data_IF_597512647911
#
_entry.id   IF_597512647911
#
_cell.length_a   1.000
_cell.length_b   1.000
_cell.length_c   1.000
_cell.angle_alpha   90.00
_cell.angle_beta   90.00
_cell.angle_gamma   90.00
#
_symmetry.space_group_name_H-M   'P 1'
#
loop_
_entity.id
_entity.type
_entity.pdbx_description
1 polymer ?
#
# COMPACT_ATOMS: atom_id res chain seq x y z
N UNK A 1 -14.44 12.29 -45.79
CA UNK A 1 -13.38 12.83 -45.80
C UNK A 1 -12.48 12.82 -44.31
N UNK A 2 -11.30 12.46 -44.68
CA UNK A 2 -10.66 11.62 -43.44
C UNK A 2 -10.13 12.48 -41.82
N UNK A 3 -9.90 12.56 -40.57
CA UNK A 3 -9.59 13.54 -40.27
C UNK A 3 -8.45 12.48 -39.12
N UNK A 4 -7.55 12.84 -38.26
CA UNK A 4 -6.91 12.31 -37.56
C UNK A 4 -7.68 11.94 -36.16
N UNK A 5 -9.04 13.09 -35.48
CA UNK A 5 -9.85 12.89 -34.91
C UNK A 5 -10.61 11.88 -35.31
N UNK A 6 -11.29 11.64 -36.13
CA UNK A 6 -12.30 10.72 -36.59
C UNK A 6 -11.69 9.14 -36.39
N UNK A 7 -10.14 9.31 -37.22
CA UNK A 7 -9.65 8.27 -37.22
C UNK A 7 -9.38 7.53 -35.38
N UNK A 8 -9.27 8.33 -34.54
CA UNK A 8 -9.15 7.73 -33.20
C UNK A 8 -10.12 7.60 -32.69
N UNK A 9 -11.73 8.15 -33.32
CA UNK A 9 -13.06 7.72 -32.44
C UNK A 9 -13.41 6.27 -32.99
N UNK A 10 -12.98 6.05 -34.16
CA UNK A 10 -13.29 4.72 -35.25
C UNK A 10 -12.66 3.58 -34.42
N UNK A 11 -10.94 3.84 -34.04
CA UNK A 11 -10.38 2.94 -33.43
C UNK A 11 -10.75 2.97 -32.26
N UNK A 12 -11.02 3.58 -31.63
CA UNK A 12 -12.05 3.33 -29.88
C UNK A 12 -13.09 2.57 -29.92
N UNK A 13 -14.09 3.20 -30.98
CA UNK A 13 -15.45 2.47 -31.10
C UNK A 13 -15.27 1.00 -31.68
N UNK A 14 -14.49 0.61 -32.34
CA UNK A 14 -13.83 -0.70 -32.43
C UNK A 14 -13.43 -1.17 -31.28
N UNK A 15 -12.95 -0.74 -30.74
CA UNK A 15 -11.92 -1.60 -29.20
C UNK A 15 -13.14 -1.86 -28.68
N UNK A 16 -13.70 -0.44 -28.17
CA UNK A 16 -14.76 -0.64 -27.32
C UNK A 16 -15.87 -1.47 -27.94
N UNK A 17 -16.22 -2.00 -29.30
CA UNK A 17 -17.04 -3.35 -29.35
C UNK A 17 -16.30 -4.54 -29.10
N UNK A 18 -15.22 -4.31 -29.23
CA UNK A 18 -14.28 -5.56 -29.23
C UNK A 18 -13.84 -6.08 -28.21
N UNK A 19 -13.59 -5.10 -26.83
CA UNK A 19 -13.52 -5.60 -25.35
C UNK A 19 -14.31 -4.85 -24.62
N UNK A 20 -14.86 -4.25 -25.29
CA UNK A 20 -16.39 -3.55 -24.06
C UNK A 20 -17.03 -4.83 -23.16
N UNK A 21 -17.35 -5.97 -24.25
CA UNK A 21 -18.14 -6.99 -23.17
C UNK A 21 -16.83 -7.59 -22.47
N UNK A 22 -16.36 -8.09 -23.06
CA UNK A 22 -15.15 -8.51 -21.67
C UNK A 22 -14.83 -7.82 -20.23
N UNK A 23 -14.69 -6.75 -20.61
CA UNK A 23 -15.01 -5.43 -19.74
C UNK A 23 -15.88 -5.79 -18.46
N UNK A 24 -17.20 -5.66 -19.38
CA UNK A 24 -18.69 -5.78 -18.22
C UNK A 24 -18.39 -7.01 -17.84
N UNK A 25 -18.49 -7.98 -18.18
CA UNK A 25 -17.81 -9.61 -17.89
C UNK A 25 -17.28 -9.56 -16.68
N UNK A 26 -16.08 -8.81 -16.54
CA UNK A 26 -15.30 -8.65 -15.43
C UNK A 26 -15.97 -7.83 -14.38
N UNK A 27 -16.71 -6.79 -14.43
CA UNK A 27 -17.43 -5.10 -13.71
C UNK A 27 -17.99 -6.27 -13.13
N UNK A 28 -18.81 -6.99 -13.75
CA UNK A 28 -19.61 -7.86 -13.04
C UNK A 28 -19.87 -8.77 -12.05
N UNK A 29 -18.41 -9.16 -11.97
CA UNK A 29 -18.20 -10.14 -11.57
C UNK A 29 -17.86 -9.65 -9.63
N UNK A 30 -17.77 -10.54 -8.53
CA UNK A 30 -16.76 -10.24 -7.78
C UNK A 30 -15.22 -9.90 -7.41
N UNK A 31 -14.42 -9.50 -7.41
CA UNK A 31 -13.27 -9.43 -7.17
C UNK A 31 -12.47 -10.52 -7.15
N UNK A 32 -12.81 -11.44 -6.25
CA UNK A 32 -12.67 -12.83 -5.85
C UNK A 32 -12.44 -13.94 -6.86
N UNK A 33 -13.86 -13.65 -7.69
CA UNK A 33 -14.07 -14.61 -8.80
C UNK A 33 -12.85 -14.35 -9.70
N UNK A 34 -12.88 -13.10 -9.92
CA UNK A 34 -12.00 -12.27 -11.11
C UNK A 34 -10.32 -12.65 -10.87
N UNK A 35 -9.96 -12.47 -9.72
CA UNK A 35 -8.72 -13.23 -9.35
C UNK A 35 -8.18 -15.04 -9.17
N UNK A 36 -9.11 -15.30 -9.57
CA UNK A 36 -9.24 -16.88 -10.06
C UNK A 36 -9.31 -17.15 -11.30
N UNK A 37 -10.04 -16.36 -12.13
CA UNK A 37 -10.10 -16.37 -13.50
C UNK A 37 -8.89 -16.03 -14.15
N UNK A 38 -7.91 -17.28 -14.98
CA UNK A 38 -6.61 -16.94 -15.49
C UNK A 38 -6.77 -15.78 -16.37
N UNK A 39 -7.64 -15.92 -17.71
CA UNK A 39 -7.71 -14.79 -18.50
C UNK A 39 -7.63 -13.46 -17.84
N UNK A 40 -8.43 -13.33 -16.64
CA UNK A 40 -8.42 -11.85 -16.13
C UNK A 40 -7.46 -11.36 -15.35
N UNK A 41 -6.81 -12.79 -14.90
CA UNK A 41 -5.11 -12.52 -13.93
C UNK A 41 -4.29 -12.12 -14.76
N UNK A 42 -3.85 -12.74 -16.33
CA UNK A 42 -3.29 -11.84 -17.13
C UNK A 42 -3.60 -10.93 -17.72
N UNK A 43 -4.72 -10.46 -17.54
CA UNK A 43 -4.70 -8.72 -17.96
C UNK A 43 -4.64 -7.92 -17.28
N UNK A 44 -4.96 -8.48 -15.89
CA UNK A 44 -4.70 -7.36 -14.30
C UNK A 44 -3.25 -7.14 -14.63
N UNK A 45 -2.39 -8.30 -14.56
CA UNK A 45 -1.08 -8.19 -14.47
C UNK A 45 -0.14 -7.23 -15.64
N UNK A 46 -0.91 -7.00 -16.91
CA UNK A 46 0.11 -6.48 -18.12
C UNK A 46 -0.88 -5.04 -17.71
N UNK A 47 -2.30 -4.53 -17.04
CA UNK A 47 -2.18 -3.42 -16.86
C UNK A 47 -1.37 -3.19 -15.18
N UNK A 48 -1.07 -3.77 -14.34
CA UNK A 48 0.19 -3.55 -13.88
C UNK A 48 1.41 -3.81 -13.63
N UNK A 49 2.17 -3.87 -15.16
CA UNK A 49 3.64 -4.03 -15.63
C UNK A 49 3.31 -2.17 -16.19
N UNK A 50 2.16 -1.43 -16.46
CA UNK A 50 2.15 -0.64 -17.03
C UNK A 50 1.78 0.70 -16.34
N UNK A 51 1.17 0.34 -15.46
CA UNK A 51 0.42 1.43 -14.54
C UNK A 51 1.07 1.40 -13.17
N UNK A 52 1.60 0.41 -12.50
CA UNK A 52 1.88 0.35 -11.15
C UNK A 52 3.14 -0.46 -10.83
N UNK A 53 4.01 -1.09 -11.54
CA UNK A 53 5.37 -1.47 -11.26
C UNK A 53 6.47 -0.93 -11.50
N UNK A 54 6.37 0.52 -11.44
CA UNK A 54 7.14 1.83 -11.73
C UNK A 54 7.47 2.36 -10.00
N UNK A 55 6.02 1.87 -9.30
CA UNK A 55 6.30 2.50 -7.94
C UNK A 55 6.43 1.38 -7.16
N UNK A 56 5.63 0.08 -7.24
CA UNK A 56 5.70 -1.17 -6.37
C UNK A 56 6.68 -2.53 -6.86
N UNK A 57 7.38 -1.90 -8.28
CA UNK A 57 8.28 -3.24 -8.58
C UNK A 57 7.41 -3.85 -9.80
N UNK A 58 8.36 -4.92 -10.88
CA UNK A 58 7.78 -5.59 -11.57
C UNK A 58 7.43 -6.79 -11.08
N UNK A 59 8.15 -6.82 -9.65
CA UNK A 59 7.19 -8.50 -9.54
C UNK A 59 6.07 -8.07 -7.87
N UNK A 60 5.92 -6.55 -8.30
CA UNK A 60 4.97 -6.13 -7.07
C UNK A 60 5.84 -6.71 -5.55
N UNK A 61 6.52 -6.31 -5.34
CA UNK A 61 7.67 -6.58 -3.85
C UNK A 61 7.65 -5.15 -3.25
N UNK A 62 7.28 -4.07 -4.29
CA UNK A 62 7.69 -3.04 -3.57
C UNK A 62 9.27 -2.39 -3.57
N UNK A 63 9.31 -1.47 -2.96
CA UNK A 63 10.98 -0.69 -2.78
C UNK A 63 11.00 -0.02 -1.06
N UNK A 64 11.78 0.55 -0.90
CA UNK A 64 11.86 1.77 0.19
C UNK A 64 11.25 3.13 -0.32
N UNK A 65 9.73 3.25 0.18
CA UNK A 65 8.51 4.36 0.35
C UNK A 65 7.06 3.19 -0.19
N UNK A 66 7.58 2.31 -0.92
CA UNK A 66 6.88 1.38 -2.04
C UNK A 66 5.96 0.50 -1.18
N UNK A 67 4.80 -0.29 -0.93
CA UNK A 67 4.77 -1.23 -0.11
C UNK A 67 4.84 -2.41 -1.14
N UNK A 68 4.72 -3.58 -0.42
CA UNK A 68 5.37 -5.18 -1.04
C UNK A 68 3.21 -5.41 -1.04
N UNK A 69 3.28 -5.94 -2.31
CA UNK A 69 1.69 -5.63 -2.18
C UNK A 69 1.24 -7.25 -2.47
N UNK A 70 2.50 -8.24 -2.13
CA UNK A 70 2.29 -10.10 -2.27
C UNK A 70 2.14 -10.52 -0.89
N UNK A 71 2.59 -9.47 0.34
CA UNK A 71 2.34 -10.31 1.71
C UNK A 71 1.50 -9.59 2.44
N UNK A 72 0.64 -10.03 3.70
CA UNK A 72 -0.24 -9.77 4.12
C UNK A 72 -0.16 -8.52 5.32
N UNK A 73 0.73 -7.62 5.21
CA UNK A 73 1.20 -6.47 5.87
C UNK A 73 0.17 -5.57 4.92
N UNK A 74 -0.95 -4.75 5.26
CA UNK A 74 -1.75 -3.77 4.69
C UNK A 74 -1.67 -2.97 5.50
N UNK A 75 -2.02 -1.76 4.70
CA UNK A 75 -1.67 -0.52 5.63
C UNK A 75 -2.70 -0.23 5.84
N UNK A 76 -4.10 -0.10 4.68
CA UNK A 76 -5.19 0.20 4.54
C UNK A 76 -6.31 -1.25 4.28
N UNK A 77 -5.82 -2.33 5.08
CA UNK A 77 -7.15 -3.07 4.46
C UNK A 77 -6.58 -3.90 2.64
N UNK A 78 -6.38 -5.55 3.19
CA UNK A 78 -6.05 -6.13 2.10
C UNK A 78 -7.13 -7.12 1.56
N UNK A 79 -8.41 -6.42 2.09
CA UNK A 79 -9.65 -7.22 1.42
C UNK A 79 -9.71 -6.95 0.22
N UNK A 80 -10.28 -7.30 -0.84
CA UNK A 80 -10.56 -7.11 -1.92
C UNK A 80 -11.16 -5.48 -2.58
N UNK A 81 -12.19 -5.04 -1.34
CA UNK A 81 -13.02 -3.64 -1.68
C UNK A 81 -12.33 -2.90 -1.05
N UNK A 82 -11.47 -2.82 -0.24
CA UNK A 82 -10.15 -1.67 0.53
C UNK A 82 -8.87 -1.75 -0.70
N UNK A 83 -8.45 -2.78 -1.23
CA UNK A 83 -7.67 -2.91 -2.27
C UNK A 83 -8.27 -1.96 -3.84
N UNK A 84 -9.59 -2.38 -4.02
CA UNK A 84 -10.44 -1.15 -5.33
C UNK A 84 -10.36 0.18 -4.88
N UNK A 85 -11.19 0.28 -3.81
CA UNK A 85 -10.86 1.78 -3.11
C UNK A 85 -9.77 2.17 -3.32
N UNK A 86 -8.28 1.67 -2.75
CA UNK A 86 -7.17 2.70 -3.24
C UNK A 86 -6.65 2.10 -4.27
N UNK A 87 -7.07 1.53 -5.05
CA UNK A 87 -6.60 2.22 -6.62
C UNK A 87 -7.91 3.02 -6.91
N UNK A 88 -8.72 3.30 -7.10
CA UNK A 88 -9.56 4.02 -7.13
C UNK A 88 -9.66 5.40 -6.61
N UNK A 89 -9.16 5.91 -5.17
CA UNK A 89 -9.75 6.93 -4.89
C UNK A 89 -8.24 7.44 -3.99
N UNK A 90 -7.18 6.47 -4.14
CA UNK A 90 -6.16 6.64 -3.79
C UNK A 90 -5.66 6.79 -2.49
N UNK A 91 -4.87 6.63 -2.01
CA UNK A 91 -4.52 7.22 -0.55
C UNK A 91 -3.19 8.20 -0.03
N UNK A 92 -3.32 8.22 1.32
CA UNK A 92 -2.48 9.56 1.82
C UNK A 92 -1.66 9.60 2.91
N UNK A 93 -0.94 8.47 3.33
CA UNK A 93 -0.59 8.18 4.44
C UNK A 93 0.68 9.75 5.02
N UNK A 94 0.47 9.96 6.71
CA UNK A 94 0.68 11.10 6.85
C UNK A 94 1.70 10.74 8.35
N UNK A 95 2.53 10.89 8.27
CA UNK A 95 3.28 10.92 10.22
C UNK A 95 3.85 12.14 10.16
N UNK A 96 3.42 13.42 10.85
CA UNK A 96 3.84 14.34 11.37
C UNK A 96 5.19 14.22 11.92
N UNK A 97 6.26 15.24 11.73
CA UNK A 97 7.45 15.26 12.31
C UNK A 97 7.65 15.78 13.68
N UNK A 98 8.26 14.92 14.33
CA UNK A 98 8.15 14.94 15.98
C UNK A 98 9.71 15.39 16.71
N UNK A 99 10.17 15.57 16.25
CA UNK A 99 11.90 15.96 16.58
C UNK A 99 11.64 17.00 17.82
N UNK A 100 11.02 18.01 17.80
CA UNK A 100 11.00 19.21 18.52
C UNK A 100 10.07 19.24 19.49
N UNK A 101 9.00 18.45 19.00
CA UNK A 101 7.89 18.21 20.15
C UNK A 101 8.28 17.09 21.02
N UNK A 102 9.81 15.93 20.91
CA UNK A 102 10.29 14.90 22.08
C UNK A 102 11.59 15.36 22.49
N UNK A 103 12.11 16.78 21.98
CA UNK A 103 12.89 17.15 22.80
C UNK A 103 14.43 17.22 21.87
N UNK A 104 14.34 17.24 20.95
CA UNK A 104 15.40 16.67 19.75
C UNK A 104 15.48 15.45 19.55
N UNK A 105 17.11 15.15 19.21
CA UNK A 105 17.44 13.72 18.71
C UNK A 105 17.23 12.89 19.81
N UNK A 106 17.45 13.13 21.13
CA UNK A 106 17.63 12.18 22.28
C UNK A 106 16.07 11.60 22.59
N UNK A 107 15.39 12.25 22.21
CA UNK A 107 13.50 11.81 22.35
C UNK A 107 13.47 11.10 21.15
N UNK A 108 13.77 11.50 20.44
CA UNK A 108 13.82 10.27 19.08
C UNK A 108 14.35 9.34 19.15
N UNK A 109 15.25 8.79 19.75
CA UNK A 109 16.37 7.90 19.97
C UNK A 109 15.17 6.96 21.19
N UNK A 110 14.81 7.88 22.13
CA UNK A 110 14.07 7.48 23.32
C UNK A 110 12.61 6.25 22.71
N UNK A 111 12.14 6.81 21.97
CA UNK A 111 10.79 6.26 21.16
C UNK A 111 11.25 5.66 20.01
N UNK A 112 12.34 5.57 19.43
CA UNK A 112 12.83 4.36 18.67
C UNK A 112 12.93 3.20 19.54
N UNK A 113 13.92 3.20 20.38
CA UNK A 113 14.07 1.88 21.17
C UNK A 113 13.11 1.33 21.86
N UNK A 114 11.69 2.08 22.08
CA UNK A 114 10.56 1.31 22.65
C UNK A 114 9.53 0.86 21.60
N UNK A 115 9.55 1.44 20.26
CA UNK A 115 9.21 1.17 18.37
C UNK A 115 10.13 -0.07 18.80
N UNK A 116 11.72 -0.09 18.60
CA UNK A 116 12.15 -1.83 18.15
C UNK A 116 11.91 -2.91 19.73
N UNK A 117 11.76 -2.12 20.66
CA UNK A 117 11.00 -3.17 21.90
C UNK A 117 9.42 -3.84 21.65
N UNK A 118 8.81 -3.08 20.81
CA UNK A 118 7.27 -3.64 20.25
C UNK A 118 7.65 -4.98 19.35
N UNK A 119 8.66 -4.46 18.71
CA UNK A 119 8.68 -5.74 17.47
C UNK A 119 10.18 -6.48 17.76
N UNK A 120 10.17 -6.94 19.03
CA UNK A 120 10.84 -7.97 20.12
C UNK A 120 12.27 -8.37 19.34
N UNK A 121 12.63 -6.81 19.17
CA UNK A 121 13.87 -6.29 18.75
C UNK A 121 15.07 -6.20 20.58
N UNK A 122 16.32 -6.65 20.43
CA UNK A 122 17.16 -5.95 21.01
C UNK A 122 17.58 -4.52 21.41
N UNK A 123 17.05 -3.83 22.49
CA UNK A 123 17.21 -2.32 22.72
C UNK A 123 17.71 -2.20 23.89
N UNK A 124 18.09 -0.80 24.17
CA UNK A 124 18.12 -0.05 25.73
C UNK A 124 17.19 0.18 26.23
N UNK A 125 16.57 -0.67 27.29
CA UNK A 125 15.74 -1.02 28.24
C UNK A 125 15.39 0.37 28.95
N UNK A 126 16.59 1.26 29.05
CA UNK A 126 16.38 2.61 29.72
C UNK A 126 15.84 3.62 29.08
N UNK A 127 15.85 3.67 27.77
CA UNK A 127 15.85 4.86 26.70
C UNK A 127 14.44 4.38 26.18
N UNK A 128 13.98 2.96 26.03
CA UNK A 128 12.79 2.42 25.74
C UNK A 128 11.87 2.96 26.63
N UNK A 129 12.14 2.57 28.24
CA UNK A 129 11.20 2.94 29.38
C UNK A 129 10.82 4.83 29.07
N UNK A 130 11.77 5.15 28.88
CA UNK A 130 11.62 6.73 28.51
C UNK A 130 10.78 6.79 26.94
N UNK A 131 10.86 6.29 26.42
CA UNK A 131 10.27 6.43 25.07
C UNK A 131 8.65 6.19 25.03
N UNK A 132 8.86 4.83 26.18
CA UNK A 132 7.24 4.62 26.31
C UNK A 132 5.97 5.53 26.57
N UNK A 133 6.45 6.64 27.40
CA UNK A 133 5.77 7.36 28.10
C UNK A 133 5.79 8.24 27.06
N UNK A 134 6.60 9.31 26.25
CA UNK A 134 6.45 9.82 25.12
C UNK A 134 5.20 9.06 23.74
N UNK A 135 5.66 7.45 23.57
CA UNK A 135 4.93 7.41 22.48
C UNK A 135 3.31 7.28 23.38
N UNK A 136 2.91 6.64 24.39
CA UNK A 136 1.57 7.08 24.34
C UNK A 136 1.42 7.87 24.26
N UNK A 137 1.80 9.10 24.59
CA UNK A 137 1.18 10.75 24.23
C UNK A 137 0.88 11.04 22.75
N UNK A 138 1.62 10.43 21.71
CA UNK A 138 2.26 11.18 20.76
C UNK A 138 1.78 10.13 19.54
N UNK A 139 2.22 8.93 20.03
CA UNK A 139 2.78 8.15 18.87
C UNK A 139 1.21 6.75 18.43
N UNK A 140 0.49 6.97 20.00
CA UNK A 140 -0.50 5.81 19.99
C UNK A 140 -2.12 6.16 19.38
N UNK A 141 -2.26 7.22 19.49
CA UNK A 141 -3.78 7.92 18.70
C UNK A 141 -3.69 7.50 17.25
N UNK A 142 -2.17 7.10 16.40
CA UNK A 142 -2.86 6.60 15.20
C UNK A 142 -1.95 4.81 15.38
N UNK A 143 -0.80 4.64 15.90
CA UNK A 143 -0.79 3.20 15.94
C UNK A 143 -1.01 1.83 17.04
N UNK A 144 -2.02 2.87 17.77
CA UNK A 144 -2.48 2.39 19.13
C UNK A 144 -1.66 1.67 20.08
N UNK A 145 -2.01 1.43 21.09
CA UNK A 145 -1.24 1.62 22.53
C UNK A 145 0.06 0.44 22.25
N UNK A 146 -0.73 -0.46 22.06
CA UNK A 146 0.00 -1.71 21.65
C UNK A 146 1.39 -2.21 20.27
N UNK A 147 0.97 -1.00 19.31
CA UNK A 147 1.61 -0.39 18.12
C UNK A 147 1.39 -1.35 17.17
N UNK A 148 -0.06 -2.24 17.01
CA UNK A 148 -0.90 -2.66 15.84
C UNK A 148 -0.99 -2.10 14.88
N UNK A 149 -1.07 -0.59 15.04
CA UNK A 149 -1.40 0.13 13.86
C UNK A 149 -2.41 0.78 13.87
N UNK A 150 -3.28 1.17 12.68
CA UNK A 150 -4.70 1.80 12.69
C UNK A 150 -4.93 1.54 10.77
N UNK A 151 -5.46 0.91 10.43
CA UNK A 151 -5.86 0.73 8.85
C UNK A 151 -6.57 1.82 8.35
N UNK A 152 -7.00 2.38 9.36
CA UNK A 152 -8.51 3.25 8.93
C UNK A 152 -7.05 4.70 8.65
N UNK A 153 -6.01 4.78 9.06
CA UNK A 153 -5.34 6.01 9.07
C UNK A 153 -4.16 5.86 8.06
N UNK A 154 -4.04 4.58 7.49
CA UNK A 154 -2.84 3.66 6.74
C UNK A 154 -1.53 3.92 7.81
N UNK A 155 -1.98 4.07 9.11
CA UNK A 155 -0.66 4.02 10.43
C UNK A 155 -0.26 2.65 10.49
N UNK A 156 1.12 2.38 9.79
CA UNK A 156 1.36 0.38 9.82
C UNK A 156 1.59 -0.16 11.19
N UNK A 157 1.63 -1.22 11.44
CA UNK A 157 1.74 -2.15 12.94
C UNK A 157 3.17 -1.88 12.74
N UNK A 158 3.54 -1.80 14.04
CA UNK A 158 5.29 -1.44 14.47
C UNK A 158 5.68 -3.01 15.28
N UNK A 159 4.82 -3.58 15.93
CA UNK A 159 5.24 -4.98 16.42
C UNK A 159 5.45 -6.00 15.39
N UNK A 160 5.66 -5.78 13.85
CA UNK A 160 6.44 -6.42 13.19
C UNK A 160 7.68 -6.54 12.68
N UNK A 161 8.28 -6.72 11.73
CA UNK A 161 9.79 -6.52 11.01
C UNK A 161 9.60 -6.14 9.58
N UNK A 162 8.37 -5.51 8.97
CA UNK A 162 8.29 -5.27 7.91
C UNK A 162 8.18 -3.71 7.90
N UNK A 163 8.94 -3.03 7.31
CA UNK A 163 9.29 -1.87 6.91
C UNK A 163 9.18 -0.96 6.00
N UNK A 164 8.59 0.05 5.89
CA UNK A 164 8.23 0.63 4.21
C UNK A 164 9.36 1.48 4.50
N UNK A 165 9.77 2.35 5.08
CA UNK A 165 10.48 3.52 5.07
C UNK A 165 12.33 2.73 5.39
N UNK A 166 12.60 1.49 5.91
CA UNK A 166 13.52 0.71 6.00
C UNK A 166 13.49 0.56 7.67
N UNK A 167 13.84 -0.52 7.91
CA UNK A 167 14.19 -0.63 9.78
C UNK A 167 15.63 -0.60 9.88
N UNK A 168 15.95 0.18 9.98
CA UNK A 168 17.60 0.47 10.82
C UNK A 168 17.35 1.36 11.62
N UNK A 169 17.99 1.92 12.45
CA UNK A 169 17.78 2.43 13.09
C UNK A 169 17.89 4.35 12.80
N UNK A 170 18.50 4.39 11.92
CA UNK A 170 18.33 5.85 11.38
C UNK A 170 17.67 5.91 10.56
N UNK A 171 16.93 4.90 10.10
CA UNK A 171 15.58 4.94 8.79
C UNK A 171 14.21 5.05 10.12
N UNK A 172 14.52 4.48 10.90
CA UNK A 172 13.26 4.96 12.09
C UNK A 172 13.21 5.98 12.53
N UNK A 173 14.38 6.74 13.13
CA UNK A 173 14.62 8.09 13.43
C UNK A 173 14.10 9.08 12.70
N UNK A 174 14.90 8.78 11.70
CA UNK A 174 14.33 10.00 10.52
C UNK A 174 12.71 9.76 10.14
N UNK A 175 12.13 8.80 10.03
CA UNK A 175 10.69 8.98 10.00
C UNK A 175 10.38 9.60 11.61
N UNK A 176 10.75 9.13 12.59
CA UNK A 176 10.21 9.88 14.14
C UNK A 176 10.16 11.34 13.70
N UNK A 177 11.72 11.66 13.30
CA UNK A 177 12.40 13.20 13.76
C UNK A 177 11.76 14.24 12.05
N UNK A 178 11.39 13.41 11.24
CA UNK A 178 10.87 14.35 10.02
C UNK A 178 9.48 13.58 9.28
N UNK A 179 8.83 12.71 9.61
CA UNK A 179 7.60 12.36 9.15
C UNK A 179 8.04 11.74 7.85
N UNK A 180 6.89 11.25 7.74
CA UNK A 180 6.67 10.57 6.52
C UNK A 180 4.84 11.33 5.74
N UNK A 181 5.36 11.20 4.45
CA UNK A 181 4.14 11.63 3.04
C UNK A 181 4.10 10.84 2.24
N UNK A 182 3.36 9.80 2.40
CA UNK A 182 3.15 8.72 1.37
C UNK A 182 1.99 8.83 0.42
N UNK A 183 1.98 8.46 -0.72
CA UNK A 183 1.24 9.00 -1.77
C UNK A 183 0.80 7.86 -2.34
N UNK A 184 -0.42 7.34 -2.68
CA UNK A 184 -0.93 6.34 -3.11
C UNK A 184 -1.71 7.32 -4.24
N UNK A 185 -1.61 7.36 -5.56
CA UNK A 185 -2.64 8.04 -6.55
C UNK A 185 -3.66 7.50 -6.79
N UNK A 186 -5.15 8.34 -6.76
CA UNK A 186 -5.95 7.89 -7.37
C UNK A 186 -6.16 7.79 -9.22
N UNK A 187 -6.64 6.77 -9.58
CA UNK A 187 -6.62 6.41 -10.56
C UNK A 187 -8.35 5.59 -11.24
N UNK A 188 -8.99 6.12 -10.60
CA UNK A 188 -10.45 6.43 -11.00
C UNK A 188 -10.23 7.36 -12.46
N UNK A 189 -9.98 8.50 -12.52
CA UNK A 189 -10.21 9.64 -13.32
C UNK A 189 -9.05 8.77 -14.65
N UNK A 190 -7.94 8.15 -14.59
CA UNK A 190 -7.29 7.59 -15.53
C UNK A 190 -7.31 6.23 -15.92
N UNK A 191 -8.00 5.33 -15.13
CA UNK A 191 -7.77 4.08 -15.17
C UNK A 191 -9.46 3.26 -15.78
N UNK A 192 -10.20 4.59 -15.31
CA UNK A 192 -11.79 3.78 -15.03
C UNK A 192 -11.99 2.59 -14.03
N UNK A 193 -13.09 2.75 -13.76
CA UNK A 193 -13.51 1.36 -12.95
C UNK A 193 -13.26 0.16 -13.46
N UNK A 194 -13.58 -0.21 -14.52
CA UNK A 194 -13.24 -1.91 -15.02
C UNK A 194 -11.53 -2.08 -15.08
N UNK A 195 -10.58 -1.24 -15.34
CA UNK A 195 -9.31 -1.46 -15.43
C UNK A 195 -9.31 -1.45 -13.71
N UNK A 196 -9.50 -0.84 -13.29
CA UNK A 196 -9.16 -0.69 -11.30
C UNK A 196 -9.46 -1.59 -10.91
N UNK A 197 -11.02 -2.03 -11.21
CA UNK A 197 -11.70 -3.84 -11.13
C UNK A 197 -10.36 -4.95 -11.27
N UNK A 198 -10.02 -5.23 -12.54
CA UNK A 198 -8.50 -5.89 -12.55
C UNK A 198 -7.92 -5.58 -11.91
N UNK A 199 -7.29 -4.64 -11.65
CA UNK A 199 -6.25 -4.80 -10.87
C UNK A 199 -6.05 -4.76 -9.93
N UNK A 200 -7.55 -4.15 -8.97
CA UNK A 200 -7.50 -5.16 -7.77
C UNK A 200 -7.65 -6.26 -7.42
N UNK A 201 -8.36 -7.02 -8.48
CA UNK A 201 -8.79 -8.31 -8.21
C UNK A 201 -6.75 -9.32 -9.33
N UNK A 202 -5.99 -8.78 -9.83
CA UNK A 202 -4.38 -9.30 -9.88
C UNK A 202 -3.95 -9.37 -8.36
N UNK A 203 -3.92 -7.85 -7.84
CA UNK A 203 -3.20 -7.50 -6.20
C UNK A 203 -3.40 -8.47 -5.51
N UNK A 204 -5.15 -8.96 -5.48
CA UNK A 204 -5.51 -9.80 -4.34
C UNK A 204 -5.60 -11.24 -4.86
N UNK A 205 -4.78 -11.71 -6.02
CA UNK A 205 -4.43 -12.80 -6.67
C UNK A 205 -2.76 -13.18 -6.19
N UNK A 206 -2.05 -11.98 -6.17
CA UNK A 206 -0.66 -12.03 -5.32
C UNK A 206 -0.67 -12.58 -4.07
N UNK A 207 -1.75 -12.23 -2.86
CA UNK A 207 -1.52 -12.87 -1.62
C UNK A 207 -1.61 -14.30 -1.48
N UNK A 208 -2.93 -14.60 -2.52
CA UNK A 208 -3.69 -15.95 -2.39
C UNK A 208 -2.54 -17.04 -3.13
N UNK A 209 -1.67 -16.72 -4.50
CA UNK A 209 -1.05 -17.18 -4.65
C UNK A 209 0.44 -17.80 -4.40
N UNK A 210 0.77 -17.60 -3.14
CA UNK A 210 1.84 -17.36 -2.16
C UNK A 210 0.95 -18.53 -1.26
N UNK A 211 -0.15 -18.36 -0.75
CA UNK A 211 -0.91 -20.11 -0.25
C UNK A 211 -0.67 -21.44 -0.80
N UNK A 212 -0.74 -21.22 -2.68
CA UNK A 212 -0.42 -21.99 -3.33
C UNK A 212 0.27 -22.79 -3.57
N UNK A 213 1.58 -22.21 -3.11
CA UNK A 213 2.93 -22.56 -3.20
C UNK A 213 4.06 -22.74 -1.81
N UNK A 214 3.28 -22.85 -0.90
CA UNK A 214 3.52 -23.51 0.20
C UNK A 214 2.65 -24.92 0.75
N UNK A 215 1.95 -25.40 -0.41
CA UNK A 215 1.45 -27.06 -0.17
C UNK A 215 2.97 -27.64 -1.49
#
# INVERSE_FOLDING_TARGET
KWTSTGQYEREMDKADGLYGPLFEKYRDMDIVAVADDEQARRMGERLFVNYCATCHGSDARGARGFPNLRDNDWLYGGDPAHIEQTILDGRNGVMPAWEAALGGTEGVTDVTEYVFSLSGRNVDNTAALRGKEKYAQMCAACHGMDGTGNQALGAPNLTDNIWLYGGTTASVMESIAKGRNGQMPPHRDFLGEDKSHLLAAYVYSLQTGQALLEE
#
